data_IF_065640667157
#
_entry.id   IF_065640667157
#
_cell.length_a   1.000
_cell.length_b   1.000
_cell.length_c   1.000
_cell.angle_alpha   90.00
_cell.angle_beta   90.00
_cell.angle_gamma   90.00
#
_symmetry.space_group_name_H-M   'P 1'
#
loop_
_entity.id
_entity.type
_entity.pdbx_description
1 polymer ?
#
# COMPACT_ATOMS: atom_id res chain seq x y z
N UNK A 1 -13.19 -19.85 -13.92
CA UNK A 1 -12.16 -19.48 -12.80
C UNK A 1 -12.91 -19.23 -12.10
N UNK A 2 -13.13 -19.75 -10.59
CA UNK A 2 -13.55 -18.73 -9.61
C UNK A 2 -12.78 -18.72 -8.37
N UNK A 3 -12.77 -17.37 -8.23
CA UNK A 3 -12.11 -16.47 -6.80
C UNK A 3 -12.26 -16.97 -5.49
N UNK A 4 -11.55 -17.58 -4.72
CA UNK A 4 -11.52 -17.69 -3.17
C UNK A 4 -11.35 -16.28 -3.05
N UNK A 5 -12.04 -15.65 -2.18
CA UNK A 5 -12.05 -14.60 -1.29
C UNK A 5 -11.25 -15.00 0.02
N UNK A 6 -10.05 -15.02 0.04
CA UNK A 6 -9.49 -15.09 1.35
C UNK A 6 -8.24 -13.96 1.77
N UNK A 7 -9.50 -12.76 2.07
CA UNK A 7 -9.14 -11.73 2.36
C UNK A 7 -9.05 -11.80 3.90
N UNK A 8 -7.70 -12.00 4.18
CA UNK A 8 -7.79 -12.51 5.85
C UNK A 8 -6.49 -12.24 6.10
N UNK A 9 -6.13 -11.90 7.77
CA UNK A 9 -4.65 -11.22 8.26
C UNK A 9 -4.00 -12.85 8.40
N UNK A 10 -4.63 -13.93 7.58
CA UNK A 10 -3.91 -15.28 8.23
C UNK A 10 -3.42 -15.80 6.49
N UNK A 11 -3.05 -14.92 5.62
CA UNK A 11 -2.55 -15.37 4.19
C UNK A 11 -1.40 -15.32 4.43
N UNK A 12 -0.30 -15.84 4.17
CA UNK A 12 1.88 -15.46 3.93
C UNK A 12 1.92 -14.08 3.88
N UNK A 13 1.42 -13.30 2.80
CA UNK A 13 1.94 -11.86 2.38
C UNK A 13 1.21 -11.16 3.71
N UNK A 14 -0.22 -11.39 3.73
CA UNK A 14 -0.49 -10.74 4.61
C UNK A 14 -0.34 -10.67 6.03
N UNK A 15 0.27 -11.73 6.45
CA UNK A 15 1.22 -11.55 7.61
C UNK A 15 2.10 -11.11 7.50
N UNK A 16 3.17 -11.13 7.09
CA UNK A 16 4.37 -10.38 6.79
C UNK A 16 4.29 -8.91 6.37
N UNK A 17 3.08 -8.54 6.05
CA UNK A 17 2.71 -7.34 5.88
C UNK A 17 2.37 -6.70 7.24
N UNK A 18 1.44 -7.24 7.58
CA UNK A 18 0.99 -6.69 9.13
C UNK A 18 2.28 -6.72 10.19
N UNK A 19 2.86 -7.97 9.76
CA UNK A 19 4.81 -7.74 10.96
C UNK A 19 5.34 -6.96 10.49
N UNK A 20 5.73 -6.61 9.35
CA UNK A 20 6.94 -5.52 9.10
C UNK A 20 6.50 -4.44 9.53
N UNK A 21 5.53 -3.85 10.06
CA UNK A 21 4.87 -2.46 10.83
C UNK A 21 4.17 -2.21 12.13
N UNK A 22 4.24 -3.81 12.41
CA UNK A 22 3.96 -4.39 14.14
C UNK A 22 4.56 -3.95 15.29
N UNK A 23 4.22 -2.81 16.00
CA UNK A 23 5.22 -2.05 17.62
C UNK A 23 5.80 -1.23 16.82
N UNK A 24 5.13 -0.43 15.52
CA UNK A 24 5.87 1.20 15.55
C UNK A 24 4.73 1.87 15.91
N UNK A 25 4.69 2.92 16.51
CA UNK A 25 3.92 4.08 17.07
C UNK A 25 3.06 4.20 16.34
N UNK A 26 1.57 4.89 16.50
CA UNK A 26 0.42 5.68 15.49
C UNK A 26 0.56 4.62 13.87
N UNK A 27 1.28 3.54 13.99
CA UNK A 27 1.30 3.09 12.75
C UNK A 27 -0.20 1.90 12.38
N UNK A 28 -0.73 1.86 11.91
CA UNK A 28 -1.84 0.39 11.45
C UNK A 28 -1.49 0.35 9.92
N UNK A 29 -2.02 -1.15 9.45
CA UNK A 29 -2.40 -1.52 8.53
C UNK A 29 -3.45 -2.39 8.15
N UNK A 30 -3.64 -2.37 6.69
CA UNK A 30 -4.79 -3.04 6.40
C UNK A 30 -4.42 -4.35 5.47
N UNK A 31 -4.67 -5.38 5.02
CA UNK A 31 -4.19 -6.00 3.83
C UNK A 31 -5.00 -7.24 3.83
N UNK A 32 -5.30 -7.00 2.32
CA UNK A 32 -6.06 -8.47 1.64
C UNK A 32 -5.71 -8.90 0.63
N UNK A 33 -5.97 -10.37 0.39
CA UNK A 33 -5.00 -11.22 -0.17
C UNK A 33 -6.29 -12.35 -0.93
N UNK A 34 -6.13 -12.17 -2.39
CA UNK A 34 -6.96 -13.16 -2.87
C UNK A 34 -6.60 -14.17 -3.77
N UNK A 35 -6.63 -15.45 -3.80
CA UNK A 35 -6.01 -16.57 -4.16
C UNK A 35 -7.34 -17.34 -5.55
N UNK A 36 -6.85 -17.83 -6.63
CA UNK A 36 -7.32 -18.84 -7.23
C UNK A 36 -8.26 -20.27 -6.66
N UNK A 37 -9.19 -20.85 -6.76
CA UNK A 37 -9.49 -22.15 -6.86
C UNK A 37 -8.57 -22.77 -6.26
N UNK A 38 -7.37 -23.24 -7.42
CA UNK A 38 -6.27 -24.29 -7.16
C UNK A 38 -5.21 -23.76 -6.06
N UNK A 39 -5.29 -22.39 -5.41
CA UNK A 39 -4.58 -22.09 -4.38
C UNK A 39 -3.56 -20.83 -4.64
N UNK A 40 -3.08 -20.55 -6.13
CA UNK A 40 -1.94 -19.97 -6.21
C UNK A 40 -2.47 -18.06 -6.19
N UNK A 41 -1.95 -17.48 -6.13
CA UNK A 41 -1.73 -15.85 -5.86
C UNK A 41 -2.75 -15.18 -6.99
N UNK A 42 -3.56 -14.41 -6.52
CA UNK A 42 -4.42 -13.94 -7.94
C UNK A 42 -4.08 -12.47 -7.84
N UNK A 43 -4.01 -11.89 -6.29
CA UNK A 43 -4.09 -10.03 -6.27
C UNK A 43 -3.83 -10.38 -4.45
N UNK A 44 -3.02 -8.88 -4.62
CA UNK A 44 -2.96 -8.75 -2.76
C UNK A 44 -3.14 -7.30 -2.93
N UNK A 45 -3.60 -6.68 -2.17
CA UNK A 45 -3.80 -5.20 -1.74
C UNK A 45 -3.85 -4.82 -0.04
N UNK A 46 -2.99 -3.67 0.24
CA UNK A 46 -2.02 -3.54 1.28
C UNK A 46 -1.62 -2.13 1.18
N UNK A 47 -2.03 -1.57 2.69
CA UNK A 47 -1.83 0.10 3.22
C UNK A 47 -1.52 0.07 4.38
N UNK A 48 -0.53 0.88 4.57
CA UNK A 48 0.14 1.78 5.67
C UNK A 48 -0.60 3.32 6.19
N UNK A 49 -0.80 2.89 7.79
CA UNK A 49 -1.26 4.37 7.82
C UNK A 49 -0.54 4.95 8.59
N UNK A 50 -0.31 6.19 9.18
CA UNK A 50 0.25 6.95 10.29
C UNK A 50 -0.51 7.91 10.32
N UNK A 51 -1.14 7.82 12.12
CA UNK A 51 -1.83 8.51 12.50
C UNK A 51 -3.52 8.40 12.10
N UNK A 52 -4.16 7.28 11.25
CA UNK A 52 -5.20 7.25 10.29
C UNK A 52 -4.95 7.53 9.34
N UNK A 53 -3.73 8.22 8.94
CA UNK A 53 -3.65 8.54 7.20
C UNK A 53 -3.20 7.74 6.49
N UNK A 54 -3.72 7.27 5.21
CA UNK A 54 -2.23 6.45 4.30
C UNK A 54 -1.45 7.45 4.03
N UNK A 55 -0.10 6.47 3.86
CA UNK A 55 1.41 6.90 3.84
C UNK A 55 1.79 6.24 2.85
N UNK A 56 1.42 4.43 2.84
CA UNK A 56 2.15 4.02 1.96
C UNK A 56 1.66 2.94 1.37
N UNK A 57 1.26 1.91 0.17
CA UNK A 57 0.58 0.99 -0.03
C UNK A 57 1.08 0.33 -1.11
N UNK A 58 0.74 -0.50 -1.44
CA UNK A 58 1.51 -2.17 -2.06
C UNK A 58 -0.46 -2.70 -2.64
N UNK A 59 0.43 -3.10 -4.03
CA UNK A 59 -1.04 -3.57 -4.53
C UNK A 59 -0.43 -4.46 -6.07
N UNK A 60 -0.43 -5.56 -6.20
CA UNK A 60 -0.86 -6.58 -7.31
C UNK A 60 -1.04 -5.65 -8.94
N UNK A 61 -0.23 -5.51 -9.47
CA UNK A 61 -0.74 -5.57 -10.79
C UNK A 61 0.04 -5.71 -11.87
N UNK A 62 -0.22 -6.80 -13.27
CA UNK A 62 0.33 -6.89 -14.12
C UNK A 62 1.72 -7.79 -13.78
N UNK A 63 1.39 -8.74 -12.62
CA UNK A 63 2.66 -9.67 -11.93
C UNK A 63 3.58 -8.74 -11.33
N UNK A 64 3.19 -7.58 -11.22
CA UNK A 64 4.34 -6.90 -10.06
C UNK A 64 3.87 -6.45 -8.92
N UNK A 65 4.52 -6.27 -8.12
CA UNK A 65 3.87 -5.08 -6.82
C UNK A 65 4.27 -3.60 -7.21
N UNK A 66 3.23 -2.98 -6.86
CA UNK A 66 3.73 -1.77 -7.25
C UNK A 66 3.79 -0.92 -6.02
N UNK A 67 4.08 -0.09 -5.21
CA UNK A 67 5.08 0.40 -4.04
C UNK A 67 4.32 1.92 -4.55
N UNK A 68 3.26 2.76 -3.76
CA UNK A 68 2.94 4.08 -4.26
C UNK A 68 1.66 4.62 -3.49
N UNK A 69 1.62 5.75 -3.45
CA UNK A 69 0.55 6.34 -2.20
C UNK A 69 -0.36 6.96 -3.26
N UNK A 70 -2.01 7.52 -2.91
CA UNK A 70 -2.84 7.97 -2.91
C UNK A 70 -2.56 9.69 -2.54
N UNK A 71 -2.45 10.76 -3.44
CA UNK A 71 -2.66 12.19 -2.52
C UNK A 71 -1.99 12.50 -1.69
N UNK A 72 -0.22 12.28 -1.84
CA UNK A 72 0.51 12.62 -1.06
C UNK A 72 0.55 14.15 -0.81
N UNK A 73 0.78 14.33 0.86
CA UNK A 73 0.83 15.97 0.92
C UNK A 73 -0.65 16.47 0.86
N UNK A 74 -1.22 15.64 0.39
CA UNK A 74 -3.32 16.35 0.32
C UNK A 74 -3.64 16.98 1.88
N UNK A 75 -4.24 17.67 2.34
CA UNK A 75 -5.19 18.31 3.00
C UNK A 75 -6.27 17.93 3.62
N UNK A 76 -6.87 17.15 4.41
CA UNK A 76 -8.08 16.52 4.69
C UNK A 76 -9.36 17.32 5.35
N UNK A 77 -10.61 16.83 5.14
CA UNK A 77 -10.97 17.96 5.76
C UNK A 77 -11.72 17.21 7.29
N UNK A 78 -12.87 17.42 7.88
CA UNK A 78 -13.14 17.22 9.18
C UNK A 78 -13.50 15.93 9.26
N UNK A 79 -14.15 15.47 7.84
CA UNK A 79 -14.43 13.58 7.86
C UNK A 79 -13.26 12.46 7.52
N UNK A 80 -12.31 13.25 7.05
CA UNK A 80 -10.73 12.72 6.78
C UNK A 80 -10.95 12.62 5.27
N UNK A 81 -11.87 13.08 4.76
CA UNK A 81 -11.29 13.17 2.95
C UNK A 81 -10.91 14.09 2.21
N UNK A 82 -10.02 14.13 1.34
CA UNK A 82 -8.59 14.67 0.33
C UNK A 82 -9.26 15.96 0.09
N UNK A 83 -9.10 16.99 0.18
CA UNK A 83 -9.00 18.30 0.08
C UNK A 83 -8.48 18.42 -1.43
N UNK A 84 -8.48 18.68 -2.28
CA UNK A 84 -7.79 19.05 -3.74
C UNK A 84 -7.72 20.74 -3.65
N UNK A 85 -6.47 21.01 -3.83
CA UNK A 85 -5.84 22.58 -3.92
C UNK A 85 -5.11 22.21 -5.35
N UNK A 86 -5.06 23.65 -5.76
CA UNK A 86 -3.42 23.64 -6.41
C UNK A 86 -2.48 23.11 -6.66
N UNK A 87 -1.74 23.46 -5.14
CA UNK A 87 -1.52 22.76 -4.52
C UNK A 87 -0.59 21.45 -4.26
N UNK A 88 -1.98 20.63 -3.92
CA UNK A 88 -2.15 19.28 -3.76
C UNK A 88 -3.23 19.15 -4.82
N UNK A 89 -2.78 18.71 -5.98
CA UNK A 89 -4.22 18.10 -6.68
C UNK A 89 -4.32 16.67 -6.37
N UNK A 90 -4.97 16.10 -7.05
CA UNK A 90 -5.85 14.52 -7.22
C UNK A 90 -4.68 14.15 -7.94
N UNK A 91 -3.48 12.66 -7.22
CA UNK A 91 -2.46 12.39 -7.59
C UNK A 91 -2.27 10.90 -7.19
N UNK A 92 -1.62 10.06 -7.76
CA UNK A 92 -0.49 8.82 -7.28
C UNK A 92 0.59 8.90 -7.86
N UNK A 93 1.35 8.89 -6.49
CA UNK A 93 2.70 8.70 -6.39
C UNK A 93 3.34 6.93 -7.01
N UNK A 94 3.69 7.03 -7.79
CA UNK A 94 4.94 5.38 -7.82
C UNK A 94 5.93 5.66 -7.10
N UNK A 95 6.16 4.47 -6.88
CA UNK A 95 7.67 4.36 -6.28
C UNK A 95 8.40 3.17 -7.02
N UNK A 96 8.01 2.31 -7.50
CA UNK A 96 8.58 1.33 -7.94
C UNK A 96 7.75 -0.01 -8.32
N UNK A 97 8.22 -0.35 -9.21
CA UNK A 97 7.65 -1.77 -9.46
C UNK A 97 8.19 -2.99 -8.93
N UNK A 98 7.61 -3.96 -8.50
CA UNK A 98 8.86 -5.18 -8.49
C UNK A 98 8.32 -6.72 -8.50
N UNK A 99 8.95 -7.16 -9.06
CA UNK A 99 8.10 -8.68 -9.19
C UNK A 99 8.29 -9.79 -7.80
N UNK A 100 8.53 -9.31 -6.68
CA UNK A 100 9.04 -9.85 -5.85
C UNK A 100 8.20 -9.20 -3.94
N UNK A 101 6.95 -9.98 -3.87
CA UNK A 101 6.64 -9.04 -2.89
C UNK A 101 7.59 -8.61 -1.36
N UNK A 102 8.67 -9.72 -1.44
CA UNK A 102 9.39 -8.81 -0.29
C UNK A 102 10.32 -7.76 -0.85
N UNK A 103 10.51 -7.73 -1.80
CA UNK A 103 11.26 -6.24 -1.98
C UNK A 103 10.19 -5.31 -2.26
N UNK A 104 9.35 -5.48 -2.84
CA UNK A 104 7.91 -4.13 -2.67
C UNK A 104 7.71 -4.09 -0.83
N UNK A 105 7.98 -4.53 -0.14
CA UNK A 105 7.82 -4.57 1.52
C UNK A 105 8.71 -4.09 1.93
N UNK A 106 9.82 -4.25 1.58
CA UNK A 106 11.48 -3.75 2.17
C UNK A 106 11.48 -2.08 1.43
N UNK A 107 11.07 -2.01 0.26
CA UNK A 107 10.83 -0.34 -0.02
C UNK A 107 9.78 -0.21 0.56
N UNK A 108 8.18 -0.55 0.97
CA UNK A 108 7.62 0.50 1.60
C UNK A 108 7.86 0.68 3.42
N UNK A 109 8.80 -0.33 3.41
CA UNK A 109 9.26 -0.20 4.78
C UNK A 109 10.40 0.83 5.07
N UNK A 110 11.35 1.02 4.04
CA UNK A 110 12.09 1.66 4.13
C UNK A 110 11.14 3.38 3.99
N UNK A 111 10.26 3.85 3.37
CA UNK A 111 9.35 4.75 3.10
C UNK A 111 9.11 5.26 4.37
N UNK A 112 8.49 4.60 4.98
CA UNK A 112 7.52 4.47 6.53
C UNK A 112 8.79 5.20 7.30
N UNK A 113 9.90 4.49 7.76
CA UNK A 113 10.77 4.56 8.29
C UNK A 113 11.63 5.90 8.51
N UNK A 114 11.83 6.26 6.98
CA UNK A 114 11.84 7.19 6.48
C UNK A 114 11.27 8.44 6.82
N UNK A 115 10.00 8.13 7.36
CA UNK A 115 8.93 9.62 7.59
C UNK A 115 9.30 10.53 6.07
N UNK A 116 9.34 10.17 4.94
CA UNK A 116 9.59 11.39 3.82
C UNK A 116 9.24 10.58 2.62
N UNK A 117 9.17 11.07 1.39
CA UNK A 117 8.79 10.67 0.31
C UNK A 117 9.88 10.63 -0.20
N UNK A 118 10.44 9.25 -1.14
CA UNK A 118 11.55 9.32 -2.12
C UNK A 118 10.56 10.44 -3.53
N UNK A 119 11.28 10.60 -4.63
CA UNK A 119 10.94 10.97 -5.64
C UNK A 119 10.36 10.11 -6.29
N UNK A 120 9.12 9.72 -6.50
CA UNK A 120 8.28 9.17 -7.66
C UNK A 120 8.76 9.02 -8.99
N UNK A 121 8.76 7.53 -9.48
CA UNK A 121 9.17 7.30 -10.83
C UNK A 121 7.72 7.21 -11.71
N UNK A 122 7.21 7.64 -11.03
CA UNK A 122 5.78 7.84 -11.78
C UNK A 122 4.52 8.78 -11.46
N UNK A 123 4.12 9.61 -12.17
CA UNK A 123 2.90 10.42 -11.00
C UNK A 123 1.71 10.46 -12.32
N UNK A 124 0.56 9.60 -11.34
CA UNK A 124 -0.59 9.73 -12.02
C UNK A 124 -1.85 10.88 -11.52
N UNK A 125 -2.34 11.40 -12.68
CA UNK A 125 -3.03 12.69 -12.51
C UNK A 125 -4.73 11.85 -12.82
#
# INVERSE_FOLDING_TARGET
MVWNDTSSLYTPRCKDFNAAFKGMPGITTHATEISRDDGTFADFDGAVYINHREWVAITATDGKFMVYINNPGCPVDADGCPVFTKEHPQQQWVFGYYESFKRALNRAMAIVRGYTYPKPIEIWR
#
